data_IF_616409570195
#
_entry.id   IF_616409570195
#
_cell.length_a   1.000
_cell.length_b   1.000
_cell.length_c   1.000
_cell.angle_alpha   90.00
_cell.angle_beta   90.00
_cell.angle_gamma   90.00
#
_symmetry.space_group_name_H-M   'P 1'
#
loop_
_entity.id
_entity.type
_entity.pdbx_description
1 polymer ?
#
# COMPACT_ATOMS: atom_id res chain seq x y z
N UNK A 1 17.61 -11.66 29.83
CA UNK A 1 16.15 -10.76 29.34
C UNK A 1 14.96 -11.83 28.99
N UNK A 2 13.73 -11.19 29.13
CA UNK A 2 12.87 -11.92 27.80
C UNK A 2 13.06 -11.37 26.47
N UNK A 3 12.79 -12.46 25.35
CA UNK A 3 13.04 -11.97 23.89
C UNK A 3 12.36 -11.06 23.66
N UNK A 4 13.03 -10.58 22.81
CA UNK A 4 12.50 -9.17 21.93
C UNK A 4 11.89 -9.56 20.54
N UNK A 5 10.42 -8.57 20.23
CA UNK A 5 9.98 -8.94 19.01
C UNK A 5 10.68 -7.83 17.85
N UNK A 6 10.52 -8.09 16.33
CA UNK A 6 11.37 -7.14 15.73
C UNK A 6 11.00 -5.56 16.21
N UNK A 7 9.19 -5.38 16.66
CA UNK A 7 9.14 -4.38 17.02
C UNK A 7 9.68 -3.89 18.16
N UNK A 8 10.12 -4.37 19.01
CA UNK A 8 10.81 -3.87 20.72
C UNK A 8 12.28 -3.96 20.25
N UNK A 9 13.00 -4.04 19.45
CA UNK A 9 14.01 -4.41 18.93
C UNK A 9 14.32 -2.48 18.31
N UNK A 10 13.22 -2.53 17.40
CA UNK A 10 13.63 -1.12 16.24
C UNK A 10 12.96 0.34 17.86
N UNK A 11 11.77 -0.14 18.69
CA UNK A 11 11.04 0.93 19.12
C UNK A 11 12.25 0.98 20.27
N UNK A 12 12.68 0.14 21.01
CA UNK A 12 14.06 0.55 21.68
C UNK A 12 14.73 1.30 21.77
N UNK A 13 15.72 1.28 20.30
CA UNK A 13 16.83 1.70 20.01
C UNK A 13 16.62 2.86 19.43
N UNK A 14 15.15 3.54 19.65
CA UNK A 14 14.83 4.99 19.15
C UNK A 14 13.57 5.49 20.26
N UNK A 15 13.74 5.36 21.39
CA UNK A 15 13.09 5.96 22.67
C UNK A 15 14.24 6.70 22.94
N UNK A 16 13.75 8.53 22.66
CA UNK A 16 14.50 9.67 23.09
C UNK A 16 14.66 9.40 24.94
N UNK A 17 12.91 9.69 25.41
CA UNK A 17 12.78 9.56 26.50
C UNK A 17 11.07 9.03 26.68
N UNK A 18 11.04 8.57 27.70
CA UNK A 18 9.78 7.88 28.49
C UNK A 18 9.38 8.39 29.53
N UNK A 19 7.96 9.25 29.49
CA UNK A 19 7.57 9.49 30.58
C UNK A 19 6.30 8.58 31.45
N UNK A 20 6.06 9.03 32.85
CA UNK A 20 5.15 8.11 33.61
C UNK A 20 4.45 8.20 33.22
N UNK A 21 3.61 8.47 32.11
CA UNK A 21 2.74 7.93 31.78
C UNK A 21 2.12 7.60 30.59
N UNK A 22 3.31 6.65 30.05
CA UNK A 22 3.61 6.29 28.92
C UNK A 22 3.99 6.10 27.64
N UNK A 23 3.58 7.56 27.73
CA UNK A 23 4.41 8.85 26.64
C UNK A 23 5.48 8.70 26.11
N UNK A 24 6.35 8.34 24.97
CA UNK A 24 7.76 8.13 24.57
C UNK A 24 7.99 9.27 23.41
N UNK A 25 8.97 9.81 23.70
CA UNK A 25 9.41 10.50 22.66
C UNK A 25 10.63 9.46 22.11
N UNK A 26 9.67 9.53 20.17
CA UNK A 26 10.22 8.51 19.28
C UNK A 26 11.05 9.36 18.30
N UNK A 27 12.48 8.73 18.29
CA UNK A 27 13.29 9.44 17.09
C UNK A 27 12.72 9.14 15.86
N UNK A 28 12.86 9.56 14.98
CA UNK A 28 12.42 9.63 13.88
C UNK A 28 13.80 9.80 13.04
N UNK A 29 14.07 8.57 11.67
CA UNK A 29 15.37 8.47 11.33
C UNK A 29 15.10 8.92 9.77
N UNK A 30 13.73 8.66 9.20
CA UNK A 30 13.44 9.59 7.72
C UNK A 30 12.26 9.85 7.37
N UNK A 31 11.69 10.61 7.00
CA UNK A 31 10.73 11.37 6.49
C UNK A 31 10.10 11.46 5.18
N UNK A 32 9.47 10.76 4.40
CA UNK A 32 8.63 11.16 2.91
C UNK A 32 7.19 11.97 3.31
N UNK A 33 7.59 13.34 1.99
CA UNK A 33 6.50 14.02 2.30
C UNK A 33 5.94 14.12 0.50
N UNK A 34 4.58 14.43 0.39
CA UNK A 34 4.05 14.95 -0.67
C UNK A 34 3.24 16.16 -0.56
N UNK A 35 2.67 16.36 -2.02
CA UNK A 35 1.99 17.88 -2.24
C UNK A 35 0.75 17.75 -1.32
N UNK A 36 -0.37 16.41 -0.79
CA UNK A 36 -1.04 16.90 0.19
C UNK A 36 -1.05 16.99 1.24
N UNK A 37 -0.18 16.70 1.96
CA UNK A 37 0.16 16.61 3.70
C UNK A 37 1.10 17.50 4.00
N UNK A 38 1.72 18.04 3.09
CA UNK A 38 3.09 19.16 3.55
C UNK A 38 2.81 20.71 3.16
N UNK A 39 1.81 20.93 2.55
CA UNK A 39 2.19 22.52 2.51
C UNK A 39 1.89 23.44 4.02
N UNK A 40 0.78 22.92 4.51
CA UNK A 40 0.42 23.39 6.02
C UNK A 40 1.72 22.95 6.77
N UNK A 41 2.23 21.87 6.81
CA UNK A 41 3.75 21.98 7.87
C UNK A 41 4.84 22.54 7.64
N UNK A 42 4.96 22.71 6.21
CA UNK A 42 6.12 23.57 5.61
C UNK A 42 5.61 25.47 6.08
N UNK A 43 4.47 25.91 5.96
CA UNK A 43 3.97 27.08 6.41
C UNK A 43 4.17 26.91 8.16
N UNK A 44 3.70 26.36 8.42
CA UNK A 44 3.77 26.23 10.18
C UNK A 44 5.59 26.50 10.62
N UNK A 45 6.37 25.43 9.83
CA UNK A 45 7.68 25.84 9.99
C UNK A 45 8.12 27.73 9.87
N UNK A 46 7.51 28.06 8.73
CA UNK A 46 7.62 29.29 8.18
C UNK A 46 7.11 30.22 9.22
N UNK A 47 6.19 30.28 9.68
CA UNK A 47 5.86 31.01 10.83
C UNK A 47 6.58 30.81 11.93
N UNK A 48 6.92 29.84 12.19
CA UNK A 48 7.61 29.50 13.58
C UNK A 48 9.14 30.01 13.27
N UNK A 49 9.44 30.68 12.12
CA UNK A 49 10.99 31.00 11.82
C UNK A 49 12.22 29.37 12.21
N UNK A 50 11.09 28.85 11.54
CA UNK A 50 12.20 27.03 12.10
C UNK A 50 12.19 26.61 10.54
N UNK A 51 13.50 25.66 10.31
CA UNK A 51 14.15 25.11 9.52
C UNK A 51 14.00 23.39 9.68
N UNK A 52 13.68 22.43 8.54
CA UNK A 52 14.41 21.09 8.74
C UNK A 52 15.52 20.76 9.39
N UNK A 53 15.47 20.05 10.66
CA UNK A 53 16.62 19.81 11.24
C UNK A 53 17.60 18.73 10.67
N UNK A 54 17.27 17.97 9.57
CA UNK A 54 17.99 17.03 8.76
C UNK A 54 17.21 16.80 7.31
N UNK A 55 17.31 18.17 6.46
CA UNK A 55 16.84 18.12 5.39
C UNK A 55 16.69 16.46 4.12
N UNK A 56 18.36 16.09 4.20
CA UNK A 56 18.75 14.95 3.87
C UNK A 56 18.04 13.20 4.42
N UNK A 57 17.57 13.38 5.43
CA UNK A 57 16.60 12.49 6.08
C UNK A 57 15.14 12.97 5.68
N UNK A 58 15.04 13.80 4.66
CA UNK A 58 13.48 13.71 4.41
C UNK A 58 13.43 13.38 2.83
N UNK A 59 12.50 12.67 1.73
CA UNK A 59 12.66 12.87 0.80
C UNK A 59 10.80 12.99 0.00
N UNK A 60 11.28 14.12 -1.38
CA UNK A 60 9.88 14.54 -1.75
C UNK A 60 9.47 14.20 -2.53
N UNK A 61 8.10 13.75 -3.07
CA UNK A 61 7.40 12.95 -4.47
C UNK A 61 6.33 13.80 -4.27
N UNK A 62 5.71 14.43 -5.31
CA UNK A 62 3.89 14.66 -6.06
C UNK A 62 3.50 13.10 -6.35
N UNK A 63 2.60 12.87 -5.96
CA UNK A 63 1.86 11.46 -6.44
C UNK A 63 0.59 11.09 -6.35
N UNK A 64 -0.11 12.01 -5.63
CA UNK A 64 -1.92 11.95 -5.77
C UNK A 64 -2.64 12.81 -6.49
N UNK A 65 -1.84 14.12 -6.94
CA UNK A 65 -2.45 14.73 -8.06
C UNK A 65 -1.85 15.29 -8.82
N UNK A 66 -0.83 14.24 -9.58
CA UNK A 66 0.29 14.37 -10.80
C UNK A 66 -1.04 13.79 -11.93
N UNK A 67 -1.51 14.29 -13.13
CA UNK A 67 -1.56 13.46 -14.13
C UNK A 67 -1.59 12.37 -14.91
N UNK A 68 -1.91 11.37 -14.89
CA UNK A 68 -1.65 9.53 -15.29
C UNK A 68 -2.00 10.01 -17.08
N UNK A 69 -1.97 11.01 -17.83
CA UNK A 69 -2.03 11.46 -18.81
C UNK A 69 -0.68 11.99 -19.38
N UNK A 70 -0.94 13.02 -20.27
CA UNK A 70 -0.12 13.71 -21.28
C UNK A 70 0.79 14.61 -20.23
N UNK A 71 1.39 14.53 -20.11
CA UNK A 71 2.31 15.38 -18.38
C UNK A 71 2.92 16.58 -19.67
N UNK A 72 3.16 16.90 -20.34
CA UNK A 72 3.33 18.21 -21.08
C UNK A 72 2.10 19.12 -21.18
N UNK A 73 1.10 18.95 -20.76
CA UNK A 73 -0.03 19.60 -20.62
C UNK A 73 -0.01 20.36 -19.18
N UNK A 74 -0.61 21.15 -19.44
CA UNK A 74 -0.72 22.05 -17.70
C UNK A 74 -2.12 21.17 -16.88
N UNK A 75 -1.78 21.37 -15.67
CA UNK A 75 -2.60 20.37 -14.71
C UNK A 75 -3.68 21.15 -14.92
N UNK A 76 -5.24 20.63 -15.35
CA UNK A 76 -6.05 21.18 -15.50
C UNK A 76 -6.79 22.10 -13.73
N UNK A 77 -6.55 21.16 -12.92
CA UNK A 77 -7.25 21.53 -12.04
C UNK A 77 -6.52 22.89 -11.25
N UNK A 78 -6.77 23.66 -10.57
CA UNK A 78 -5.73 25.10 -10.21
C UNK A 78 -5.29 24.29 -8.68
N UNK A 79 -5.97 23.75 -7.81
CA UNK A 79 -5.60 23.04 -6.67
C UNK A 79 -4.51 22.02 -6.68
N UNK A 80 -4.63 21.36 -7.88
CA UNK A 80 -3.70 20.43 -7.97
C UNK A 80 -2.54 20.85 -8.08
N UNK A 81 -2.17 21.78 -9.27
CA UNK A 81 -1.72 22.65 -10.07
C UNK A 81 -0.59 23.30 -8.63
N UNK A 82 -1.43 23.79 -7.79
CA UNK A 82 -1.06 24.78 -6.80
C UNK A 82 -0.09 23.85 -5.97
N UNK A 83 -0.65 22.75 -5.19
CA UNK A 83 0.16 21.99 -4.37
C UNK A 83 1.28 21.26 -4.79
N UNK A 84 1.14 20.88 -6.07
CA UNK A 84 2.72 20.42 -7.05
C UNK A 84 3.43 21.72 -6.51
N UNK A 85 3.67 22.55 -6.91
CA UNK A 85 4.13 23.75 -7.30
C UNK A 85 4.63 24.25 -5.66
N UNK A 86 3.60 24.26 -4.55
CA UNK A 86 4.35 24.91 -3.55
C UNK A 86 5.06 23.87 -3.02
N UNK A 87 5.01 22.23 -3.15
CA UNK A 87 5.67 20.90 -2.46
C UNK A 87 6.80 21.31 -3.25
N UNK A 88 7.20 22.42 -4.50
CA UNK A 88 8.69 22.39 -5.34
C UNK A 88 9.18 23.77 -4.95
N UNK A 89 8.17 24.81 -4.49
CA UNK A 89 9.12 25.81 -3.87
C UNK A 89 9.51 25.35 -1.96
N UNK A 90 9.01 24.82 -1.44
CA UNK A 90 9.31 24.16 -0.27
C UNK A 90 10.83 23.68 -0.10
N UNK A 91 10.61 22.50 -1.06
CA UNK A 91 11.57 21.56 -1.37
C UNK A 91 13.02 22.44 -1.41
N UNK A 92 12.48 23.84 -2.36
CA UNK A 92 13.81 24.55 -3.05
C UNK A 92 14.30 25.44 -2.02
N UNK A 93 13.83 25.40 -1.11
CA UNK A 93 13.74 26.46 -0.19
C UNK A 93 14.27 26.26 1.56
N UNK A 94 14.10 25.16 1.36
CA UNK A 94 14.64 23.91 2.46
C UNK A 94 15.52 23.12 1.86
N UNK A 95 15.89 23.04 0.80
CA UNK A 95 17.08 21.91 0.73
C UNK A 95 16.87 20.58 0.61
N UNK A 96 15.10 20.13 0.29
CA UNK A 96 14.80 18.70 0.53
C UNK A 96 14.71 18.45 -0.89
N UNK A 97 16.03 16.87 -0.92
CA UNK A 97 15.29 16.34 -2.13
C UNK A 97 14.38 16.23 -2.91
N UNK A 98 13.36 16.21 -3.78
CA UNK A 98 12.49 16.17 -4.49
C UNK A 98 12.71 15.39 -6.20
N UNK A 99 11.39 14.84 -6.01
CA UNK A 99 11.32 13.57 -7.45
C UNK A 99 10.09 14.54 -8.07
N UNK A 100 10.40 15.51 -9.10
CA UNK A 100 9.39 16.14 -9.29
C UNK A 100 8.65 15.65 -10.58
N UNK A 101 7.43 16.76 -10.71
CA UNK A 101 6.21 15.92 -11.79
C UNK A 101 7.32 15.21 -13.51
N UNK A 102 8.52 15.65 -13.61
CA UNK A 102 9.17 15.26 -14.94
C UNK A 102 10.39 15.08 -14.46
N UNK A 103 11.05 14.03 -13.12
CA UNK A 103 11.77 13.26 -12.86
C UNK A 103 11.61 11.89 -13.14
N UNK A 104 12.25 11.14 -13.63
CA UNK A 104 12.12 9.79 -14.49
C UNK A 104 12.06 9.46 -13.04
N UNK A 105 12.49 9.81 -11.72
CA UNK A 105 12.08 8.79 -10.30
C UNK A 105 10.74 9.33 -9.44
N UNK A 106 9.88 10.04 -10.63
CA UNK A 106 8.79 10.37 -9.84
C UNK A 106 7.84 8.98 -9.90
N UNK A 107 7.07 9.17 -8.92
CA UNK A 107 5.73 8.06 -8.62
C UNK A 107 5.43 7.84 -7.41
N UNK A 108 4.64 7.17 -6.94
CA UNK A 108 4.02 6.80 -5.95
C UNK A 108 4.85 6.54 -4.50
N UNK A 109 4.60 7.60 -3.50
CA UNK A 109 5.91 7.67 -2.18
C UNK A 109 5.88 6.49 -1.76
N UNK A 110 5.00 5.24 -1.62
CA UNK A 110 5.47 4.20 -1.11
C UNK A 110 6.10 3.13 -2.38
N UNK A 111 6.41 3.69 -3.65
CA UNK A 111 6.67 3.02 -4.12
C UNK A 111 8.56 3.45 -4.55
N UNK A 112 8.71 4.49 -4.28
CA UNK A 112 9.78 5.28 -4.99
C UNK A 112 11.05 5.24 -3.38
N UNK A 113 10.47 5.23 -2.33
CA UNK A 113 11.45 5.24 -0.93
C UNK A 113 11.97 3.72 -1.08
N UNK A 114 11.13 2.58 -1.16
CA UNK A 114 11.75 1.05 -1.50
C UNK A 114 13.08 1.21 -2.44
N UNK A 115 12.19 1.98 -3.90
CA UNK A 115 13.27 1.73 -5.13
C UNK A 115 14.78 2.54 -4.97
N UNK A 116 14.51 3.32 -4.40
CA UNK A 116 15.49 4.18 -3.99
C UNK A 116 16.64 4.05 -3.16
N UNK A 117 16.18 2.71 -2.19
CA UNK A 117 16.99 2.55 -1.14
C UNK A 117 17.11 3.15 0.29
N UNK A 118 15.91 4.31 -0.09
CA UNK A 118 15.74 5.28 1.37
C UNK A 118 15.12 4.57 2.49
N UNK A 119 14.17 3.43 2.33
CA UNK A 119 13.66 2.29 2.96
C UNK A 119 14.90 1.47 3.59
N UNK A 120 15.26 1.54 4.64
CA UNK A 120 16.06 0.37 5.28
C UNK A 120 15.88 -0.16 6.55
N UNK A 121 16.46 -1.21 6.66
CA UNK A 121 15.75 -2.29 7.76
C UNK A 121 16.47 -1.69 9.47
N UNK A 122 15.70 -1.44 10.21
CA UNK A 122 15.70 -1.50 11.67
C UNK A 122 15.34 0.17 11.97
N UNK A 123 15.45 1.11 10.50
CA UNK A 123 14.56 2.41 10.78
C UNK A 123 13.78 2.75 11.29
N UNK A 124 13.21 4.18 11.63
CA UNK A 124 11.85 4.65 12.03
C UNK A 124 11.70 5.33 10.56
N UNK A 125 10.60 5.10 9.99
CA UNK A 125 10.07 6.05 8.40
C UNK A 125 8.45 6.38 8.82
N UNK A 126 8.27 8.04 8.01
CA UNK A 126 6.88 8.18 8.56
C UNK A 126 6.99 9.07 7.60
N UNK A 127 5.24 9.29 6.71
CA UNK A 127 4.99 10.44 6.41
C UNK A 127 3.21 10.73 6.63
N UNK A 128 2.75 11.53 6.19
CA UNK A 128 1.62 12.31 5.90
C UNK A 128 0.23 11.32 5.31
N UNK A 129 1.08 9.86 4.67
CA UNK A 129 -0.09 8.95 4.52
C UNK A 129 -0.31 7.61 5.09
N UNK A 130 -1.42 7.29 5.54
CA UNK A 130 -1.48 6.04 6.19
C UNK A 130 -0.42 4.67 5.68
N UNK A 131 -0.61 4.89 4.47
CA UNK A 131 -0.07 3.21 3.61
C UNK A 131 1.92 3.92 3.67
N UNK A 132 2.19 4.68 4.58
CA UNK A 132 3.69 4.35 5.35
C UNK A 132 3.56 3.22 5.48
N UNK A 133 3.31 2.40 6.17
CA UNK A 133 3.16 0.92 6.12
C UNK A 133 3.78 -0.19 5.30
N UNK A 134 3.77 0.47 4.10
CA UNK A 134 4.24 -0.39 3.24
C UNK A 134 5.48 -0.75 3.40
N UNK A 135 6.78 0.19 3.91
CA UNK A 135 8.20 0.22 4.58
C UNK A 135 8.44 -1.41 5.51
N UNK A 136 7.55 -1.12 6.21
CA UNK A 136 7.35 -2.18 7.27
C UNK A 136 7.88 -3.77 6.24
N UNK A 137 7.63 -4.30 5.30
CA UNK A 137 8.00 -4.72 4.34
C UNK A 137 9.48 -5.26 4.97
N UNK A 138 10.03 -4.41 4.51
CA UNK A 138 11.84 -4.44 4.90
C UNK A 138 12.52 -4.61 6.31
N UNK A 139 11.45 -4.51 7.40
CA UNK A 139 11.41 -4.65 9.08
C UNK A 139 11.84 -2.78 8.95
N UNK A 140 11.87 -1.80 8.73
CA UNK A 140 11.58 -0.70 9.63
C UNK A 140 10.25 -0.33 10.47
N UNK A 141 10.20 -0.04 11.46
CA UNK A 141 9.18 1.03 11.92
C UNK A 141 8.63 1.87 10.82
N UNK A 142 7.35 1.86 10.64
CA UNK A 142 6.87 2.71 9.15
C UNK A 142 5.19 2.88 9.83
N UNK A 143 5.08 4.21 9.53
CA UNK A 143 3.62 4.74 9.86
C UNK A 143 2.84 5.87 9.46
N UNK A 144 1.57 5.66 9.60
CA UNK A 144 1.44 7.53 8.41
C UNK A 144 1.06 8.55 9.50
N UNK A 145 1.48 9.72 9.60
CA UNK A 145 0.98 11.07 10.66
C UNK A 145 0.17 11.73 10.41
N UNK A 146 -0.26 12.16 11.11
CA UNK A 146 -0.62 13.86 10.99
C UNK A 146 0.29 15.01 10.12
N UNK A 147 -0.81 16.00 9.62
CA UNK A 147 0.00 17.49 8.92
C UNK A 147 0.77 18.00 10.21
N UNK A 148 0.29 18.15 11.35
CA UNK A 148 1.60 18.86 12.37
C UNK A 148 2.17 18.15 12.75
N UNK A 149 2.20 17.05 12.79
CA UNK A 149 3.03 15.86 13.04
C UNK A 149 3.72 16.08 12.07
N UNK A 150 4.02 15.84 10.61
CA UNK A 150 4.70 16.49 9.74
C UNK A 150 5.52 17.32 9.96
N UNK A 151 4.78 18.40 10.35
CA UNK A 151 6.09 19.66 10.50
C UNK A 151 6.72 19.51 11.98
N UNK A 152 6.03 18.70 12.73
CA UNK A 152 6.99 18.73 13.93
C UNK A 152 8.40 17.81 13.41
N UNK A 153 8.30 16.70 13.01
CA UNK A 153 9.40 15.77 12.45
C UNK A 153 10.12 16.26 11.84
N UNK A 154 9.71 17.61 10.86
CA UNK A 154 10.78 17.83 9.97
C UNK A 154 11.60 19.05 11.27
N UNK A 155 10.64 19.53 12.01
CA UNK A 155 11.44 20.49 12.75
C UNK A 155 12.27 20.18 13.87
N UNK A 156 11.83 18.94 14.41
CA UNK A 156 13.13 18.23 15.71
C UNK A 156 13.46 17.00 15.35
N UNK A 157 13.19 15.92 13.89
CA UNK A 157 13.74 14.46 14.05
C UNK A 157 12.70 13.79 15.16
N UNK A 158 11.90 13.75 16.03
CA UNK A 158 11.30 13.45 16.72
C UNK A 158 9.77 13.20 17.05
N UNK A 159 8.92 12.37 17.40
CA UNK A 159 7.60 12.46 17.43
C UNK A 159 6.80 11.80 18.84
N UNK A 160 5.96 12.10 19.13
CA UNK A 160 5.56 11.92 20.46
C UNK A 160 4.20 10.95 20.66
N UNK A 161 4.36 9.52 20.96
CA UNK A 161 3.74 8.36 21.03
C UNK A 161 3.66 7.71 22.10
N UNK A 162 2.56 6.57 21.74
CA UNK A 162 2.45 5.39 22.70
C UNK A 162 2.80 4.62 22.37
N UNK A 163 3.12 3.29 23.26
CA UNK A 163 3.86 2.55 22.69
C UNK A 163 2.96 1.16 22.16
N UNK A 164 2.22 1.01 21.18
CA UNK A 164 1.67 0.18 20.57
C UNK A 164 1.66 -1.75 21.29
N UNK A 165 0.78 -1.67 21.15
CA UNK A 165 0.75 -3.37 21.57
C UNK A 165 1.36 -4.16 19.87
N UNK A 166 2.08 -5.77 19.89
CA UNK A 166 2.41 -6.69 19.65
C UNK A 166 1.12 -7.24 18.70
N UNK A 167 1.07 -7.83 17.55
CA UNK A 167 0.42 -9.03 17.03
C UNK A 167 1.54 -9.88 16.08
N UNK A 168 1.04 -11.26 15.99
CA UNK A 168 1.78 -12.26 15.39
C UNK A 168 0.69 -12.37 14.19
N UNK A 169 0.48 -12.08 12.80
CA UNK A 169 -0.12 -12.73 12.05
C UNK A 169 0.53 -13.89 11.14
N UNK A 170 0.60 -15.02 11.45
CA UNK A 170 0.95 -16.37 11.41
C UNK A 170 0.38 -16.90 10.07
N UNK A 171 0.94 -17.10 9.19
CA UNK A 171 0.57 -17.65 7.72
C UNK A 171 1.36 -18.75 7.09
N UNK A 172 0.99 -19.83 7.33
CA UNK A 172 1.55 -21.25 7.20
C UNK A 172 0.98 -21.78 5.65
N UNK A 173 2.04 -22.21 5.18
CA UNK A 173 1.87 -23.61 4.28
C UNK A 173 2.10 -22.88 2.84
N UNK A 174 1.80 -23.45 1.82
CA UNK A 174 1.67 -23.44 0.03
C UNK A 174 0.57 -22.67 -0.02
N UNK A 175 0.99 -21.10 -0.60
CA UNK A 175 -0.18 -20.18 -1.17
C UNK A 175 -0.59 -21.18 -2.55
N UNK A 176 -1.20 -21.28 -3.34
CA UNK A 176 -1.60 -21.47 -4.88
C UNK A 176 -1.19 -20.47 -5.73
N UNK A 177 -0.66 -21.21 -7.04
CA UNK A 177 0.03 -20.36 -7.92
C UNK A 177 -0.53 -19.38 -8.25
N UNK A 178 -2.00 -19.88 -8.15
CA UNK A 178 -3.08 -18.21 -8.84
C UNK A 178 -3.44 -17.30 -8.24
N UNK A 179 -3.09 -17.49 -6.30
CA UNK A 179 -2.98 -16.66 -5.69
C UNK A 179 -2.10 -15.48 -5.16
N UNK A 180 -2.23 -14.56 -4.69
CA UNK A 180 -0.99 -13.35 -4.55
C UNK A 180 -1.17 -12.98 -3.09
N UNK A 181 -0.38 -12.14 -2.89
CA UNK A 181 -0.24 -11.39 -1.47
C UNK A 181 -1.32 -10.85 -1.45
N UNK A 182 -1.99 -10.06 -2.33
CA UNK A 182 -3.22 -8.99 -1.97
C UNK A 182 -4.29 -10.06 -1.51
N UNK A 183 -4.45 -11.61 -2.27
CA UNK A 183 -5.55 -12.65 -1.64
C UNK A 183 -4.96 -12.88 -0.77
N UNK A 184 -3.34 -12.75 -0.14
CA UNK A 184 -3.54 -13.11 1.75
C UNK A 184 -4.26 -12.30 2.71
N UNK A 185 -3.95 -10.85 2.08
CA UNK A 185 -3.97 -9.65 2.50
C UNK A 185 -5.66 -9.51 3.12
N UNK A 186 -6.28 -9.71 1.97
CA UNK A 186 -7.64 -9.60 2.31
C UNK A 186 -8.25 -10.53 2.68
N UNK A 187 -8.09 -11.82 2.67
CA UNK A 187 -8.51 -13.01 3.31
C UNK A 187 -7.93 -12.70 5.29
N UNK A 188 -6.60 -11.85 5.58
CA UNK A 188 -6.57 -11.42 7.06
C UNK A 188 -7.51 -10.78 7.17
N UNK A 189 -7.68 -9.75 6.44
CA UNK A 189 -8.80 -8.35 7.39
C UNK A 189 -10.07 -9.35 7.17
N UNK A 190 -10.80 -9.94 6.22
CA UNK A 190 -11.75 -10.52 6.44
C UNK A 190 -11.99 -11.66 7.51
N UNK A 191 -10.98 -11.94 7.88
CA UNK A 191 -10.65 -12.95 9.63
C UNK A 191 -10.32 -11.91 10.44
N UNK A 192 -9.95 -11.04 10.79
CA UNK A 192 -9.80 -9.88 11.73
C UNK A 192 -10.86 -8.74 11.99
N UNK A 193 -11.65 -8.17 10.67
CA UNK A 193 -12.01 -6.96 10.24
C UNK A 193 -11.58 -6.29 10.10
N UNK A 194 -12.15 -4.71 9.94
CA UNK A 194 -11.22 -3.54 9.63
C UNK A 194 -10.83 -3.12 11.08
N UNK A 195 -10.96 -3.48 11.68
CA UNK A 195 -10.67 -2.55 13.54
C UNK A 195 -10.04 -3.94 14.09
N UNK A 196 -9.61 -4.80 14.03
CA UNK A 196 -9.01 -6.64 14.86
C UNK A 196 -7.60 -6.45 15.06
N UNK A 197 -6.61 -5.35 14.16
CA UNK A 197 -5.40 -4.64 14.44
C UNK A 197 -5.48 -3.28 15.56
N UNK A 198 -6.71 -2.82 15.49
CA UNK A 198 -6.44 -1.03 16.25
C UNK A 198 -5.74 -1.44 17.60
N UNK A 199 -4.89 -0.42 17.84
CA UNK A 199 -3.28 -0.42 18.84
C UNK A 199 -2.69 -1.35 18.64
N UNK A 200 -2.34 -2.21 17.68
CA UNK A 200 -1.34 -2.79 17.31
C UNK A 200 -0.48 -2.67 16.38
N UNK A 201 1.10 -3.04 16.44
CA UNK A 201 1.87 -3.31 15.12
C UNK A 201 1.74 -4.51 15.19
N UNK A 202 1.88 -4.84 13.90
CA UNK A 202 1.47 -6.83 13.17
C UNK A 202 2.87 -6.81 12.98
N UNK A 203 3.27 -8.22 13.18
CA UNK A 203 4.43 -8.76 12.53
C UNK A 203 3.92 -10.01 11.86
N UNK A 204 3.94 -9.94 10.59
CA UNK A 204 3.67 -11.44 9.78
C UNK A 204 5.22 -12.36 9.53
N UNK A 205 4.36 -13.27 9.64
CA UNK A 205 5.50 -14.29 9.59
C UNK A 205 5.12 -15.76 9.52
N UNK A 206 5.30 -16.72 9.25
CA UNK A 206 5.30 -18.02 8.70
C UNK A 206 6.06 -18.65 7.12
N UNK A 207 5.78 -19.84 7.28
CA UNK A 207 6.52 -20.22 5.48
C UNK A 207 6.18 -19.71 4.50
N UNK A 208 4.67 -19.25 4.49
CA UNK A 208 4.04 -18.39 3.10
C UNK A 208 4.68 -17.13 3.40
N UNK A 209 4.22 -16.09 4.79
CA UNK A 209 5.40 -14.63 4.33
C UNK A 209 6.72 -14.98 3.57
N UNK A 210 7.48 -16.02 4.74
CA UNK A 210 8.83 -15.88 3.53
C UNK A 210 8.74 -16.62 2.66
N UNK A 211 7.85 -17.24 1.56
CA UNK A 211 7.97 -17.57 0.65
C UNK A 211 7.80 -16.01 -0.53
N UNK A 212 7.22 -15.50 -0.09
CA UNK A 212 6.30 -14.15 -0.84
C UNK A 212 7.73 -13.54 -1.51
N UNK A 213 7.58 -12.79 -2.58
CA UNK A 213 8.82 -11.61 -3.14
C UNK A 213 9.06 -10.36 -1.63
N UNK A 214 9.91 -9.66 -2.35
CA UNK A 214 9.66 -8.22 -1.52
C UNK A 214 7.81 -7.40 -1.65
N UNK A 215 7.80 -7.30 -3.73
CA UNK A 215 6.70 -6.52 -3.61
C UNK A 215 5.72 -7.22 -2.86
N UNK A 216 5.40 -8.20 -2.85
CA UNK A 216 4.03 -9.17 -1.89
C UNK A 216 4.02 -8.66 -0.64
N UNK A 217 5.04 -9.11 0.03
CA UNK A 217 5.60 -8.38 1.19
C UNK A 217 5.21 -6.97 1.18
N UNK A 218 5.49 -5.80 0.59
CA UNK A 218 5.18 -4.54 0.60
C UNK A 218 3.90 -4.69 0.77
N UNK A 219 3.03 -5.48 -0.40
CA UNK A 219 1.34 -5.53 -0.20
C UNK A 219 1.09 -5.87 1.22
N UNK A 220 1.24 -6.96 1.74
CA UNK A 220 0.86 -7.73 3.38
C UNK A 220 0.90 -5.66 4.13
N UNK A 221 2.10 -5.53 4.32
CA UNK A 221 2.33 -4.23 4.96
C UNK A 221 1.43 -2.79 4.62
N UNK A 222 1.70 -2.59 2.97
CA UNK A 222 0.71 -1.76 2.93
C UNK A 222 -0.62 -1.38 3.53
N UNK A 223 -1.50 -3.02 3.51
CA UNK A 223 -2.84 -3.08 3.72
C UNK A 223 -2.88 -3.60 5.21
N UNK A 224 -2.01 -3.36 6.36
CA UNK A 224 -1.94 -3.39 7.41
C UNK A 224 -3.02 -2.40 7.80
N UNK A 225 -3.43 -1.16 7.61
CA UNK A 225 -3.48 -0.02 8.03
C UNK A 225 -5.31 -0.54 7.76
N UNK A 226 -5.82 -1.06 7.20
CA UNK A 226 -7.02 -1.49 6.21
C UNK A 226 -7.63 -2.51 7.20
N UNK A 227 -7.02 -3.36 8.01
CA UNK A 227 -7.51 -4.13 9.26
C UNK A 227 -7.21 -3.40 10.77
N UNK A 228 -6.55 -2.12 10.24
CA UNK A 228 -6.67 -1.35 11.64
C UNK A 228 -5.62 -1.12 12.21
N UNK A 229 -4.54 -1.67 11.85
CA UNK A 229 -3.19 -1.86 12.37
C UNK A 229 -2.37 -0.25 12.55
N UNK A 230 -1.28 -0.09 13.72
CA UNK A 230 -0.66 0.92 13.33
C UNK A 230 0.33 1.12 12.47
N UNK A 231 0.75 -0.38 11.98
CA UNK A 231 2.00 -0.11 11.02
C UNK A 231 2.08 -2.25 10.96
N UNK A 232 2.63 -2.33 9.88
CA UNK A 232 2.41 -4.03 9.61
C UNK A 232 4.44 -4.25 9.24
N UNK A 233 4.68 -5.35 9.83
CA UNK A 233 6.27 -5.66 9.82
C UNK A 233 6.67 -6.69 9.27
N UNK A 234 7.58 -7.00 8.48
CA UNK A 234 8.33 -8.17 8.32
C UNK A 234 9.54 -8.61 8.89
N UNK A 235 10.41 -9.80 9.08
CA UNK A 235 11.62 -9.18 9.85
C UNK A 235 12.37 -9.38 8.42
N UNK A 236 13.37 -8.72 8.28
CA UNK A 236 14.30 -8.86 7.26
C UNK A 236 15.32 -10.00 7.09
N UNK A 237 15.46 -10.65 5.92
CA UNK A 237 16.11 -11.97 5.59
C UNK A 237 16.87 -11.40 3.99
N UNK A 238 17.44 -12.62 3.11
CA UNK A 238 18.33 -12.67 2.46
C UNK A 238 17.47 -11.62 1.14
N UNK A 239 16.10 -11.95 0.66
CA UNK A 239 15.43 -11.03 -0.27
C UNK A 239 15.38 -9.52 0.29
N UNK A 240 15.46 -9.00 1.22
CA UNK A 240 15.03 -7.99 2.08
C UNK A 240 16.83 -7.12 1.29
N UNK A 241 17.94 -7.59 2.07
CA UNK A 241 19.22 -7.97 2.00
C UNK A 241 19.38 -7.78 0.23
N UNK A 242 18.96 -8.64 -0.60
CA UNK A 242 19.11 -8.38 -1.97
C UNK A 242 18.16 -7.10 -2.57
N UNK A 243 17.04 -6.81 -2.45
CA UNK A 243 16.22 -6.08 -3.01
C UNK A 243 16.82 -4.72 -2.88
N UNK A 244 17.65 -4.50 -1.82
CA UNK A 244 18.46 -3.08 -1.24
C UNK A 244 19.60 -3.07 -2.01
N UNK A 245 20.56 -4.10 -2.25
CA UNK A 245 21.74 -4.11 -2.46
C UNK A 245 22.33 -3.29 -4.20
N UNK A 246 22.67 -2.75 -3.97
CA UNK A 246 22.92 -1.15 -5.15
C UNK A 246 22.45 -0.22 -5.23
N UNK A 247 21.24 -0.30 -4.27
CA UNK A 247 20.22 1.49 -4.77
C UNK A 247 20.70 2.31 -4.12
N UNK A 248 20.23 3.61 -4.85
CA UNK A 248 21.07 4.81 -5.13
C UNK A 248 21.13 5.12 -3.87
N UNK A 249 20.49 5.17 -2.70
CA UNK A 249 20.52 5.77 -1.26
C UNK A 249 20.90 5.00 -0.20
N UNK A 250 21.04 3.38 -0.55
CA UNK A 250 21.43 2.46 0.10
C UNK A 250 22.79 2.71 0.35
N UNK A 251 23.47 2.27 1.69
CA UNK A 251 24.87 1.89 2.04
C UNK A 251 25.63 1.58 1.06
N UNK A 252 26.85 1.71 0.58
CA UNK A 252 27.51 1.57 -0.22
C UNK A 252 28.86 0.43 0.29
N UNK A 253 29.22 -0.35 -0.24
CA UNK A 253 30.71 -1.25 0.20
C UNK A 253 30.91 -1.86 1.12
N UNK A 254 31.63 -2.03 2.25
CA UNK A 254 31.78 -1.94 3.62
C UNK A 254 30.59 -1.79 4.34
N UNK A 255 30.43 -0.44 4.13
CA UNK A 255 28.90 -0.02 5.04
C UNK A 255 27.78 -0.92 4.61
N UNK A 256 27.48 -1.16 3.01
CA UNK A 256 26.55 -2.21 3.26
C UNK A 256 26.61 -3.30 3.88
N UNK A 257 27.94 -4.08 4.15
CA UNK A 257 28.11 -5.62 4.44
C UNK A 257 28.08 -5.31 5.98
N UNK A 258 28.75 -4.21 6.96
CA UNK A 258 28.03 -3.84 8.53
C UNK A 258 26.83 -3.91 8.79
N UNK A 259 25.57 -3.08 7.23
CA UNK A 259 24.78 -2.85 7.38
C UNK A 259 23.47 -4.24 7.24
N UNK A 260 24.24 -5.16 6.91
CA UNK A 260 23.27 -6.27 6.09
C UNK A 260 23.45 -7.28 7.57
N UNK A 261 24.50 -7.63 7.89
CA UNK A 261 24.63 -8.43 9.18
C UNK A 261 24.22 -7.79 10.69
N UNK A 262 23.87 -6.42 11.04
CA UNK A 262 23.47 -5.63 11.75
C UNK A 262 21.92 -6.05 11.23
N UNK A 263 20.84 -5.89 10.13
CA UNK A 263 20.22 -6.56 9.52
C UNK A 263 19.70 -7.51 10.04
N UNK A 264 20.54 -8.43 9.60
CA UNK A 264 20.05 -9.86 10.23
C UNK A 264 19.61 -10.28 11.93
N UNK A 265 19.98 -9.03 12.52
CA UNK A 265 19.99 -9.28 14.32
C UNK A 265 19.05 -8.97 14.24
N UNK A 266 18.00 -8.40 12.97
CA UNK A 266 16.39 -7.85 13.92
C UNK A 266 15.20 -8.72 14.12
N UNK A 267 15.71 -9.87 13.48
CA UNK A 267 14.20 -11.27 13.62
C UNK A 267 13.90 -11.07 15.21
N UNK A 268 12.97 -11.84 15.23
CA UNK A 268 12.44 -11.51 16.34
C UNK A 268 12.75 -12.78 17.08
N UNK A 269 13.33 -12.95 18.27
CA UNK A 269 13.70 -13.44 19.26
C UNK A 269 13.06 -14.85 19.70
N UNK A 270 13.40 -16.41 19.35
CA UNK A 270 12.30 -17.92 19.58
C UNK A 270 11.53 -17.19 21.17
N UNK A 271 11.96 -16.81 21.90
CA UNK A 271 11.15 -16.70 23.14
C UNK A 271 10.60 -15.27 23.69
N UNK A 272 10.76 -14.37 22.06
CA UNK A 272 9.34 -13.54 22.25
C UNK A 272 8.30 -13.85 22.59
N UNK A 273 7.12 -12.65 23.08
CA UNK A 273 5.96 -13.52 23.27
C UNK A 273 5.00 -11.75 22.66
N UNK A 274 4.09 -12.14 21.67
CA UNK A 274 3.39 -11.03 20.80
C UNK A 274 1.88 -10.92 22.34
N UNK A 275 1.53 -9.73 21.88
CA UNK A 275 0.49 -9.51 22.99
C UNK A 275 -1.23 -10.21 21.83
N UNK A 276 -0.67 -10.32 20.96
CA UNK A 276 -2.07 -11.21 20.07
C UNK A 276 -1.39 -12.12 19.21
N UNK A 277 -2.21 -13.03 18.97
CA UNK A 277 -1.70 -13.85 18.01
C UNK A 277 -2.91 -14.14 16.56
N UNK A 278 -2.67 -14.72 15.61
CA UNK A 278 -3.73 -15.04 14.53
C UNK A 278 -3.10 -16.02 13.40
N UNK A 279 -3.28 -16.89 13.46
CA UNK A 279 -2.92 -18.05 12.15
C UNK A 279 -3.98 -18.41 11.25
N UNK A 280 -4.03 -18.63 10.27
CA UNK A 280 -3.76 -18.99 8.76
C UNK A 280 -3.28 -19.54 8.15
N UNK A 281 -4.14 -20.96 7.26
CA UNK A 281 -3.36 -21.50 6.61
C UNK A 281 -3.64 -21.24 4.73
N UNK A 282 -2.42 -21.34 4.25
CA UNK A 282 -2.36 -20.72 3.06
C UNK A 282 -3.52 -21.38 2.04
N UNK A 283 -3.90 -22.68 1.89
CA UNK A 283 -4.32 -23.14 1.16
C UNK A 283 -5.81 -23.40 1.18
N UNK A 284 -5.98 -22.31 2.43
CA UNK A 284 -7.49 -22.21 2.42
C UNK A 284 -7.77 -20.86 1.94
N UNK A 285 -6.62 -20.26 1.08
CA UNK A 285 -7.37 -19.05 0.69
C UNK A 285 -6.96 -19.14 -0.82
N UNK A 286 -8.48 -18.78 -0.94
CA UNK A 286 -8.79 -18.75 -2.96
C UNK A 286 -8.42 -17.53 -2.95
N UNK A 287 -8.38 -16.73 -4.19
CA UNK A 287 -8.51 -15.80 -5.24
C UNK A 287 -9.87 -14.65 -4.32
N UNK A 288 -9.34 -13.58 -3.97
CA UNK A 288 -10.84 -12.77 -3.05
C UNK A 288 -10.95 -11.46 -3.41
N UNK A 289 -12.10 -11.48 -3.52
CA UNK A 289 -12.93 -10.35 -3.87
C UNK A 289 -13.74 -9.21 -2.55
N UNK A 290 -13.72 -7.99 -2.66
CA UNK A 290 -14.44 -7.47 -1.94
C UNK A 290 -16.28 -7.05 -2.29
N UNK A 291 -16.99 -7.28 -1.67
CA UNK A 291 -18.25 -7.15 -2.22
C UNK A 291 -19.02 -6.40 -1.43
N UNK A 292 -18.40 -5.74 -0.37
CA UNK A 292 -19.17 -4.38 0.58
C UNK A 292 -17.98 -2.93 -0.09
N UNK A 293 -18.59 -2.15 1.04
CA UNK A 293 -17.73 -0.94 1.35
C UNK A 293 -16.71 -0.54 2.41
N UNK A 294 -15.95 -1.58 2.86
CA UNK A 294 -14.63 -1.70 3.08
C UNK A 294 -13.75 -3.07 3.07
N UNK A 295 -13.01 -2.92 3.21
CA UNK A 295 -11.70 -4.41 2.78
C UNK A 295 -11.99 -5.62 3.51
N UNK A 296 -13.02 -5.38 4.65
CA UNK A 296 -13.21 -6.40 5.66
C UNK A 296 -14.86 -7.34 5.11
N UNK A 297 -15.11 -6.36 4.21
CA UNK A 297 -16.82 -6.98 3.53
C UNK A 297 -16.20 -7.90 1.92
N UNK A 298 -15.45 -8.90 2.41
CA UNK A 298 -14.38 -10.11 1.57
C UNK A 298 -14.70 -11.52 1.35
N UNK A 299 -15.16 -11.84 0.60
CA UNK A 299 -14.86 -13.49 0.16
C UNK A 299 -14.50 -13.94 -0.59
N UNK A 300 -13.99 -14.95 -0.98
CA UNK A 300 -13.39 -15.85 -1.59
C UNK A 300 -14.31 -15.82 -3.20
N UNK A 301 -13.80 -15.91 -4.61
CA UNK A 301 -14.31 -15.88 -5.84
C UNK A 301 -15.32 -17.20 -6.35
N UNK A 302 -15.24 -18.09 -5.26
CA UNK A 302 -16.19 -19.16 -5.22
C UNK A 302 -17.38 -19.18 -4.38
N UNK A 303 -17.57 -18.14 -3.79
CA UNK A 303 -18.53 -17.70 -3.05
C UNK A 303 -19.92 -17.30 -3.29
N UNK A 304 -20.00 -16.27 -2.10
CA UNK A 304 -21.52 -15.71 -2.89
C UNK A 304 -21.59 -14.50 -1.94
N UNK A 305 -22.33 -13.29 -2.15
CA UNK A 305 -22.65 -12.46 -1.39
C UNK A 305 -22.68 -12.47 -0.37
N UNK A 306 -22.69 -12.38 1.04
CA UNK A 306 -23.36 -13.00 2.35
C UNK A 306 -24.84 -12.03 2.49
N UNK A 307 -25.90 -12.65 3.27
CA UNK A 307 -27.05 -12.66 3.61
C UNK A 307 -27.03 -11.68 4.65
N UNK A 308 -27.42 -10.44 5.24
CA UNK A 308 -27.38 -9.67 6.35
C UNK A 308 -28.37 -10.26 6.82
N UNK A 309 -29.53 -11.34 6.95
CA UNK A 309 -30.40 -11.89 7.78
C UNK A 309 -29.46 -13.43 8.84
N UNK A 310 -28.31 -13.59 7.95
CA UNK A 310 -27.77 -14.54 8.70
C UNK A 310 -26.53 -13.82 9.67
N UNK A 311 -26.32 -12.70 9.60
CA UNK A 311 -25.44 -12.07 10.83
C UNK A 311 -26.14 -11.69 12.14
N UNK A 312 -25.08 -12.07 13.30
CA UNK A 312 -25.80 -12.18 14.55
C UNK A 312 -25.80 -11.21 14.99
N UNK A 313 -25.19 -9.95 14.87
CA UNK A 313 -25.33 -8.75 15.30
C UNK A 313 -26.00 -8.07 14.69
N UNK A 314 -26.51 -6.54 15.14
CA UNK A 314 -27.22 -5.41 14.62
C UNK A 314 -27.04 -5.08 13.64
N UNK A 315 -25.73 -4.62 14.10
CA UNK A 315 -24.80 -2.91 13.73
C UNK A 315 -23.87 -4.05 12.18
N UNK A 316 -23.60 -5.26 12.37
CA UNK A 316 -23.02 -6.04 10.77
C UNK A 316 -23.98 -6.07 9.89
N UNK A 317 -25.07 -6.24 10.94
CA UNK A 317 -26.13 -6.77 9.91
C UNK A 317 -26.45 -5.32 9.13
N UNK A 318 -27.18 -4.24 9.54
CA UNK A 318 -27.32 -2.76 9.34
C UNK A 318 -25.80 -2.07 8.00
N UNK A 319 -24.73 -2.64 8.29
CA UNK A 319 -23.73 -1.85 7.66
C UNK A 319 -23.75 -2.85 6.53
N UNK A 320 -23.98 -4.43 6.53
CA UNK A 320 -24.22 -5.12 5.48
C UNK A 320 -25.20 -4.64 4.10
N UNK A 321 -26.73 -4.28 4.99
CA UNK A 321 -28.05 -4.40 3.86
C UNK A 321 -27.54 -2.61 3.60
N UNK A 322 -26.35 -1.79 3.42
CA UNK A 322 -26.37 -0.53 3.32
C UNK A 322 -25.39 -0.98 2.55
N UNK A 323 -24.36 -1.75 2.31
CA UNK A 323 -23.63 -2.13 1.25
C UNK A 323 -24.07 -2.45 0.32
N UNK A 324 -24.76 -3.31 0.51
CA UNK A 324 -25.71 -4.24 -0.64
C UNK A 324 -25.96 -3.49 -1.30
N UNK A 325 -26.70 -1.95 -0.64
CA UNK A 325 -27.63 -1.33 -1.72
C UNK A 325 -27.00 -0.08 -2.15
N UNK A 326 -25.52 0.61 -1.53
CA UNK A 326 -24.67 1.13 -2.68
C UNK A 326 -24.09 0.43 -3.32
N UNK A 327 -23.66 -0.97 -3.43
CA UNK A 327 -22.74 -2.09 -4.30
C UNK A 327 -23.71 -2.36 -5.41
N UNK A 328 -24.99 -2.09 -5.51
CA UNK A 328 -26.57 -2.43 -5.92
C UNK A 328 -25.98 -4.18 -6.52
N UNK A 329 -25.94 -4.37 -4.54
CA UNK A 329 -25.59 -6.38 -4.82
C UNK A 329 -26.80 -6.78 -4.36
N UNK A 330 -27.24 -7.86 -4.25
CA UNK A 330 -28.32 -8.89 -3.81
C UNK A 330 -27.53 -10.13 -2.71
N UNK A 331 -28.44 -10.68 -2.05
CA UNK A 331 -28.02 -11.53 -0.98
C UNK A 331 -28.12 -12.66 -1.98
N UNK A 332 -26.87 -13.60 -1.24
CA UNK A 332 -26.72 -14.78 -1.43
C UNK A 332 -26.47 -14.44 -3.43
N UNK A 333 -26.17 -13.18 -4.12
CA UNK A 333 -25.21 -13.61 -5.74
C UNK A 333 -24.20 -14.45 -5.31
N UNK A 334 -23.89 -15.14 -6.33
CA UNK A 334 -22.44 -15.10 -6.50
C UNK A 334 -21.34 -14.32 -7.17
N UNK A 335 -20.46 -14.39 -6.59
CA UNK A 335 -18.95 -13.15 -6.54
C UNK A 335 -18.91 -13.39 -8.37
N UNK A 336 -19.24 -14.64 -9.06
CA UNK A 336 -18.59 -14.85 -10.56
C UNK A 336 -20.23 -14.15 -11.03
N UNK A 337 -20.81 -13.75 -10.74
CA UNK A 337 -22.05 -13.05 -11.63
C UNK A 337 -22.07 -11.62 -11.80
N UNK A 338 -20.92 -11.23 -10.71
CA UNK A 338 -20.57 -9.38 -10.87
C UNK A 338 -19.92 -9.09 -12.33
N UNK A 339 -20.68 -8.41 -12.88
CA UNK A 339 -20.27 -7.66 -14.16
C UNK A 339 -19.44 -6.59 -13.71
N UNK A 340 -18.45 -6.06 -14.69
CA UNK A 340 -17.48 -5.13 -14.28
C UNK A 340 -17.65 -3.98 -15.47
N UNK A 341 -17.42 -2.92 -15.49
CA UNK A 341 -17.45 -1.68 -16.03
C UNK A 341 -16.11 -1.23 -16.64
N UNK A 342 -15.18 -1.21 -15.34
CA UNK A 342 -14.05 -0.70 -15.75
C UNK A 342 -12.62 -1.44 -14.56
N UNK A 343 -12.05 -1.20 -15.10
CA UNK A 343 -10.59 -2.41 -14.25
C UNK A 343 -9.78 -1.24 -13.87
N UNK A 344 -9.11 -0.92 -12.94
CA UNK A 344 -7.86 -0.41 -12.71
C UNK A 344 -6.65 -1.33 -11.94
N UNK A 345 -5.55 -1.26 -12.59
CA UNK A 345 -4.50 -1.98 -12.19
C UNK A 345 -3.44 -1.01 -11.52
N UNK A 346 -2.99 -0.51 -10.70
CA UNK A 346 -2.42 0.97 -10.13
C UNK A 346 -2.47 0.53 -8.35
N UNK A 347 -1.91 1.86 -8.11
CA UNK A 347 -1.73 1.74 -6.35
C UNK A 347 -0.16 1.73 -6.07
N UNK A 348 -0.82 2.41 -4.78
CA UNK A 348 0.84 1.66 -3.77
C UNK A 348 0.99 0.49 -3.64
N UNK A 349 -0.12 -0.43 -3.88
CA UNK A 349 -0.39 -1.85 -3.67
C UNK A 349 0.13 -2.70 -4.25
N UNK A 350 -0.35 -2.22 -5.71
CA UNK A 350 0.04 -3.41 -6.71
C UNK A 350 0.04 -2.59 -7.85
N UNK A 351 1.66 -2.14 -8.14
CA UNK A 351 2.01 -0.98 -8.96
C UNK A 351 3.34 -1.17 -9.94
N UNK A 352 3.88 -2.35 -8.50
CA UNK A 352 5.70 -2.59 -9.24
C UNK A 352 5.76 -3.36 -9.89
N UNK A 353 7.06 -3.32 -10.51
CA UNK A 353 7.38 -4.46 -11.84
C UNK A 353 6.62 -5.76 -11.52
N UNK A 354 6.82 -6.49 -10.59
CA UNK A 354 6.13 -7.97 -10.82
C UNK A 354 4.90 -8.16 -10.76
N UNK A 355 4.30 -6.99 -10.17
CA UNK A 355 2.54 -6.88 -10.35
C UNK A 355 2.10 -6.65 -12.13
N UNK A 356 3.03 -6.00 -12.17
CA UNK A 356 2.56 -6.07 -13.83
C UNK A 356 3.35 -7.11 -14.82
N UNK A 357 4.25 -7.92 -14.62
CA UNK A 357 4.88 -8.78 -15.06
C UNK A 357 3.60 -9.50 -15.00
N UNK A 358 3.00 -10.13 -13.60
CA UNK A 358 2.19 -11.06 -13.35
C UNK A 358 1.05 -10.76 -14.30
N UNK A 359 0.40 -9.37 -14.45
CA UNK A 359 -0.72 -9.38 -14.85
C UNK A 359 -0.86 -9.67 -16.40
N UNK A 360 0.41 -9.11 -16.77
CA UNK A 360 0.73 -8.92 -18.38
C UNK A 360 1.17 -10.69 -18.94
N UNK A 361 1.51 -11.68 -17.98
CA UNK A 361 1.32 -12.66 -18.18
C UNK A 361 -0.08 -13.61 -18.19
N UNK A 362 -0.85 -12.87 -17.12
CA UNK A 362 -2.60 -13.09 -17.73
C UNK A 362 -3.08 -12.78 -18.87
N UNK A 363 -2.55 -11.47 -19.15
CA UNK A 363 -3.49 -10.72 -20.21
C UNK A 363 -2.84 -11.21 -22.00
N UNK A 364 -1.72 -11.60 -21.66
CA UNK A 364 -1.41 -11.92 -22.91
C UNK A 364 -1.89 -13.16 -23.97
N UNK A 365 -1.98 -12.31 -25.32
CA UNK A 365 -3.06 -13.03 -26.20
C UNK A 365 -4.44 -13.20 -26.03
N UNK A 366 -4.49 -12.27 -24.95
CA UNK A 366 -6.39 -11.73 -25.04
C UNK A 366 -6.38 -10.24 -25.23
N UNK A 367 -8.06 -10.66 -25.05
CA UNK A 367 -8.64 -9.05 -25.33
C UNK A 367 -9.58 -8.56 -24.16
N UNK A 368 -9.76 -7.24 -23.81
CA UNK A 368 -10.39 -6.40 -22.97
C UNK A 368 -12.09 -6.68 -23.16
N UNK A 369 -12.69 -6.92 -22.54
CA UNK A 369 -14.18 -7.20 -22.95
C UNK A 369 -14.87 -5.99 -23.84
N UNK A 370 -15.69 -5.62 -24.39
CA UNK A 370 -15.72 -4.48 -25.02
C UNK A 370 -16.83 -3.38 -23.96
N UNK A 371 -17.39 -4.35 -23.20
CA UNK A 371 -17.74 -3.12 -22.09
C UNK A 371 -17.16 -2.64 -21.18
N UNK A 372 -15.71 -3.15 -21.38
CA UNK A 372 -15.09 -2.78 -19.93
C UNK A 372 -13.81 -2.00 -20.22
N UNK A 373 -13.70 -0.41 -19.28
CA UNK A 373 -12.73 0.13 -19.54
C UNK A 373 -11.33 -0.11 -18.55
N UNK A 374 -10.56 -0.69 -19.34
CA UNK A 374 -9.26 -1.18 -18.41
C UNK A 374 -8.08 -0.51 -18.51
N UNK A 375 -7.50 -0.10 -17.17
CA UNK A 375 -6.06 0.75 -17.03
C UNK A 375 -5.03 0.48 -16.33
N UNK A 376 -3.57 0.54 -16.46
CA UNK A 376 -2.63 0.11 -16.04
C UNK A 376 -1.89 1.12 -15.64
N UNK A 377 -1.55 2.08 -14.23
CA UNK A 377 -0.95 2.53 -13.76
C UNK A 377 0.26 2.26 -13.22
N UNK A 378 1.90 2.25 -13.84
CA UNK A 378 2.74 2.21 -13.06
C UNK A 378 3.24 3.22 -12.22
N UNK A 379 3.79 2.14 -11.14
CA UNK A 379 4.30 2.65 -9.77
C UNK A 379 5.11 3.87 -9.61
N UNK A 380 5.80 3.97 -10.87
CA UNK A 380 7.05 5.23 -11.15
C UNK A 380 7.13 4.85 -12.22
N UNK A 381 8.06 6.07 -12.41
CA UNK A 381 8.95 6.47 -14.01
C UNK A 381 9.24 5.54 -14.33
N UNK A 382 10.49 4.95 -13.30
CA UNK A 382 11.60 3.50 -13.10
C UNK A 382 10.68 2.32 -13.75
N UNK A 383 9.58 2.16 -12.74
CA UNK A 383 8.93 0.64 -13.03
C UNK A 383 8.34 1.07 -14.42
N UNK A 384 7.94 2.04 -14.92
CA UNK A 384 7.41 2.38 -16.18
C UNK A 384 7.96 2.32 -17.28
N UNK A 385 9.41 2.17 -17.33
CA UNK A 385 10.68 2.39 -18.25
C UNK A 385 10.91 1.07 -18.30
N UNK A 386 11.31 0.26 -17.25
CA UNK A 386 11.85 -1.31 -17.24
C UNK A 386 10.16 -1.94 -17.53
N UNK A 387 9.22 -1.49 -17.30
CA UNK A 387 7.85 -2.50 -18.55
C UNK A 387 8.03 -2.24 -19.90
N UNK A 388 8.18 -0.78 -20.15
CA UNK A 388 8.68 -0.51 -21.01
C UNK A 388 9.79 -1.60 -22.13
N UNK A 389 10.53 -1.16 -21.79
CA UNK A 389 12.15 -1.75 -21.86
C UNK A 389 11.70 -3.71 -21.98
N UNK A 390 10.41 -4.46 -21.24
CA UNK A 390 10.33 -5.66 -21.10
C UNK A 390 9.09 -5.69 -22.18
N UNK A 391 8.77 -4.51 -22.68
CA UNK A 391 7.56 -4.92 -23.91
C UNK A 391 6.35 -5.11 -23.40
N UNK A 392 5.91 -4.97 -21.27
CA UNK A 392 4.77 -5.32 -20.64
C UNK A 392 3.95 -4.28 -21.55
N UNK A 393 4.08 -2.94 -21.55
CA UNK A 393 3.14 -1.51 -21.90
C UNK A 393 2.32 -2.12 -23.77
N UNK A 394 3.27 -2.72 -24.55
CA UNK A 394 2.91 -3.96 -25.44
C UNK A 394 1.84 -4.53 -25.87
N UNK A 395 1.68 -5.48 -24.47
CA UNK A 395 1.03 -6.88 -24.21
C UNK A 395 -0.17 -6.21 -23.89
N UNK A 396 -0.01 -5.13 -23.10
CA UNK A 396 -1.92 -4.51 -22.54
C UNK A 396 -2.34 -3.43 -23.27
N UNK A 397 -1.47 -2.65 -23.97
CA UNK A 397 -2.22 -2.08 -25.55
C UNK A 397 -2.96 -2.74 -26.40
N UNK A 398 -1.95 -4.18 -26.60
CA UNK A 398 -2.59 -4.84 -27.70
C UNK A 398 -3.82 -5.85 -26.72
N UNK A 399 -4.01 -5.95 -25.48
CA UNK A 399 -4.84 -6.42 -25.25
C UNK A 399 -6.30 -5.33 -25.09
N UNK A 400 -6.10 -3.99 -24.84
CA UNK A 400 -6.94 -2.91 -24.45
C UNK A 400 -7.24 -2.22 -23.73
N UNK A 401 -6.24 -2.42 -22.87
CA UNK A 401 -5.56 -1.54 -21.62
C UNK A 401 -5.10 -0.27 -22.24
N UNK A 402 -5.48 0.60 -21.47
CA UNK A 402 -4.60 2.45 -21.41
C UNK A 402 -3.70 2.30 -20.32
N UNK A 403 -2.40 2.16 -21.00
CA UNK A 403 -1.28 2.45 -20.19
C UNK A 403 -1.01 4.12 -20.22
N UNK A 404 -0.48 4.17 -18.78
CA UNK A 404 -0.30 5.46 -18.40
C UNK A 404 1.13 6.06 -17.54
N UNK A 405 0.75 6.84 -17.37
CA UNK A 405 1.77 7.79 -16.57
C UNK A 405 1.87 7.53 -15.14
N UNK A 406 3.07 7.49 -14.35
CA UNK A 406 3.46 6.95 -13.49
C UNK A 406 2.23 7.94 -11.89
N UNK A 407 1.54 7.70 -11.18
CA UNK A 407 0.80 8.07 -9.77
C UNK A 407 -0.36 7.25 -8.88
N UNK A 408 -0.68 7.98 -8.24
CA UNK A 408 -1.82 6.76 -7.58
C UNK A 408 -3.36 7.16 -7.97
N UNK A 409 -3.18 7.50 -9.19
CA UNK A 409 -4.41 7.75 -10.50
C UNK A 409 -5.87 7.52 -9.19
N UNK A 410 -6.90 6.53 -9.80
CA UNK A 410 -8.29 6.04 -9.33
C UNK A 410 -7.98 5.85 -7.81
N UNK A 411 -6.20 5.83 -7.50
CA UNK A 411 -6.45 4.84 -5.62
C UNK A 411 -7.12 6.02 -4.57
N UNK A 412 -7.04 7.33 -5.26
CA UNK A 412 -8.01 8.22 -4.20
C UNK A 412 -8.73 8.98 -5.14
N UNK A 413 -8.75 9.58 -6.36
CA UNK A 413 -9.66 10.44 -7.15
C UNK A 413 -9.37 11.62 -7.03
N UNK A 414 -8.04 11.97 -7.32
CA UNK A 414 -7.87 13.49 -6.94
C UNK A 414 -7.07 14.04 -8.31
N UNK A 415 -7.14 13.45 -9.39
CA UNK A 415 -6.93 13.64 -10.73
C UNK A 415 -8.19 13.66 -11.19
N UNK A 416 -8.37 13.25 -12.91
CA UNK A 416 -9.04 13.05 -13.54
C UNK A 416 -9.40 11.87 -13.71
N UNK A 417 -8.91 10.86 -13.01
CA UNK A 417 -9.15 9.53 -13.43
C UNK A 417 -10.33 8.54 -11.98
N UNK A 418 -11.77 9.15 -12.75
CA UNK A 418 -12.59 8.78 -11.50
C UNK A 418 -13.67 7.67 -12.07
N UNK A 419 -14.37 6.87 -11.12
CA UNK A 419 -15.61 6.35 -11.27
C UNK A 419 -16.33 7.22 -11.14
N UNK A 420 -16.92 7.07 -12.77
CA UNK A 420 -18.65 7.85 -12.94
C UNK A 420 -19.96 7.09 -12.05
N UNK A 421 -21.11 7.66 -11.54
CA UNK A 421 -21.86 7.24 -10.57
C UNK A 421 -22.97 5.69 -10.92
N UNK A 422 -22.54 4.99 -10.24
CA UNK A 422 -23.18 3.28 -10.55
C UNK A 422 -21.68 2.43 -11.21
N UNK A 423 -21.10 2.83 -12.09
CA UNK A 423 -19.78 2.13 -12.37
C UNK A 423 -18.98 1.52 -11.65
N UNK A 424 -18.76 -0.03 -11.80
CA UNK A 424 -18.52 -1.06 -10.95
C UNK A 424 -17.19 -1.54 -11.35
N UNK A 425 -16.20 -1.13 -10.39
CA UNK A 425 -14.42 -1.33 -10.95
C UNK A 425 -14.12 -2.69 -9.87
N UNK A 426 -13.50 -3.20 -11.09
CA UNK A 426 -12.35 -4.18 -10.37
C UNK A 426 -11.12 -3.88 -9.94
N UNK A 427 -10.28 -3.37 -8.89
CA UNK A 427 -9.39 -2.77 -7.93
C UNK A 427 -8.23 -2.83 -7.71
N UNK A 428 -6.94 -3.18 -8.25
CA UNK A 428 -5.88 -3.05 -7.16
C UNK A 428 -5.73 -2.52 -6.25
N UNK A 429 -6.29 -1.68 -5.75
CA UNK A 429 -6.50 -0.57 -4.56
C UNK A 429 -6.29 -1.07 -3.17
N UNK A 430 -6.40 -0.47 -2.54
CA UNK A 430 -6.05 -0.66 -0.75
C UNK A 430 -7.53 -0.47 -0.41
N UNK A 431 -8.08 0.46 -1.05
CA UNK A 431 -9.42 1.18 -0.26
C UNK A 431 -10.69 0.82 -0.99
N UNK A 432 -11.66 0.75 -0.36
CA UNK A 432 -12.95 1.02 -1.47
C UNK A 432 -14.59 1.09 -0.30
N UNK A 433 -14.46 2.14 0.28
CA UNK A 433 -15.41 2.91 0.73
C UNK A 433 -16.19 3.90 -0.22
N UNK A 434 -17.12 3.83 0.25
CA UNK A 434 -18.34 4.96 -0.48
C UNK A 434 -17.62 6.50 -1.36
N UNK A 435 -17.21 6.22 -2.73
CA UNK A 435 -17.07 7.38 -3.32
C UNK A 435 -15.28 7.98 -3.43
N UNK A 436 -14.65 6.71 -2.74
CA UNK A 436 -13.49 6.64 -2.81
C UNK A 436 -12.69 6.57 -3.69
N UNK A 437 -13.49 5.91 -5.16
CA UNK A 437 -12.68 6.25 -6.14
C UNK A 437 -13.11 6.89 -7.82
N UNK A 438 -14.56 7.68 -6.65
CA UNK A 438 -15.59 8.85 -7.66
C UNK A 438 -16.62 8.63 -7.11
N UNK A 439 -17.33 9.49 -6.66
CA UNK A 439 -18.71 9.96 -6.55
C UNK A 439 -19.69 8.62 -7.12
N UNK A 440 -20.41 8.05 -5.83
CA UNK A 440 -21.37 7.05 -6.36
C UNK A 440 -20.67 5.71 -6.63
N UNK A 441 -19.38 5.58 -7.31
CA UNK A 441 -18.38 4.16 -7.76
C UNK A 441 -18.93 3.45 -6.93
N UNK A 442 -18.88 2.10 -7.46
CA UNK A 442 -18.41 0.63 -6.59
C UNK A 442 -17.12 -0.28 -6.99
N UNK A 443 -16.70 -0.31 -6.13
CA UNK A 443 -14.77 -0.62 -5.98
C UNK A 443 -15.01 -1.99 -5.00
N UNK A 444 -15.07 -3.33 -6.50
CA UNK A 444 -13.97 -4.58 -5.60
C UNK A 444 -13.03 -4.29 -5.91
N UNK A 445 -12.29 -4.71 -4.49
CA UNK A 445 -10.71 -5.17 -4.29
C UNK A 445 -10.45 -6.23 -4.41
N UNK A 446 -9.18 -6.41 -5.37
CA UNK A 446 -9.06 -8.02 -6.11
C UNK A 446 -7.64 -7.84 -6.22
N UNK A 447 -6.82 -8.45 -6.65
CA UNK A 447 -5.47 -9.20 -6.93
C UNK A 447 -5.09 -8.78 -8.28
N UNK A 448 -4.28 -8.46 -8.80
CA UNK A 448 -3.77 -7.71 -10.44
C UNK A 448 -4.38 -9.15 -11.22
N UNK A 449 -3.73 -10.06 -10.84
CA UNK A 449 -4.80 -11.33 -11.31
C UNK A 449 -6.18 -11.52 -11.88
N UNK A 450 -6.74 -11.21 -10.83
CA UNK A 450 -8.18 -11.26 -10.59
C UNK A 450 -8.59 -9.79 -11.57
N UNK A 451 -8.31 -9.05 -11.55
CA UNK A 451 -8.57 -7.49 -12.00
C UNK A 451 -8.38 -7.36 -13.72
N UNK A 452 -7.36 -8.30 -14.06
CA UNK A 452 -6.85 -9.16 -15.58
C UNK A 452 -7.88 -10.02 -15.99
N UNK A 453 -8.38 -11.04 -15.45
CA UNK A 453 -9.66 -12.02 -15.70
C UNK A 453 -10.91 -11.38 -15.99
N UNK A 454 -11.20 -10.14 -15.03
CA UNK A 454 -12.33 -9.06 -14.55
C UNK A 454 -12.31 -8.27 -15.84
N UNK A 455 -11.18 -7.75 -16.25
CA UNK A 455 -11.10 -7.15 -17.60
C UNK A 455 -11.38 -8.04 -18.76
N UNK A 456 -11.06 -9.34 -19.26
CA UNK A 456 -11.11 -9.73 -20.44
C UNK A 456 -12.92 -10.35 -20.47
N UNK A 457 -13.35 -10.83 -19.57
CA UNK A 457 -14.53 -12.06 -19.54
C UNK A 457 -15.51 -11.09 -18.87
N UNK A 458 -15.61 -9.24 -18.20
CA UNK A 458 -16.50 -8.97 -18.42
C UNK A 458 -16.83 -8.76 -17.00
N UNK A 459 -16.99 -9.99 -16.03
CA UNK A 459 -17.78 -10.33 -14.84
C UNK A 459 -16.58 -11.32 -13.83
N UNK A 460 -16.18 -11.37 -12.42
CA UNK A 460 -15.48 -11.96 -12.15
C UNK A 460 -15.88 -13.52 -12.59
N UNK A 461 -14.30 -13.95 -12.50
CA UNK A 461 -14.00 -15.55 -12.83
C UNK A 461 -13.37 -15.94 -11.85
N UNK A 462 -13.56 -17.18 -11.32
CA UNK A 462 -12.16 -17.93 -10.50
C UNK A 462 -10.98 -18.17 -11.47
N UNK A 463 -9.87 -17.77 -10.97
CA UNK A 463 -8.67 -17.63 -11.95
C UNK A 463 -7.94 -18.84 -11.50
N UNK A 464 -7.90 -20.06 -10.77
CA UNK A 464 -7.88 -21.14 -10.61
C UNK A 464 -8.29 -22.10 -11.82
N UNK A 465 -9.59 -21.90 -12.22
CA UNK A 465 -10.14 -22.63 -12.93
C UNK A 465 -10.06 -21.97 -14.37
N UNK A 466 -9.51 -20.59 -14.70
CA UNK A 466 -9.22 -20.16 -16.09
C UNK A 466 -8.13 -20.09 -16.91
N UNK A 467 -8.94 -20.62 -18.11
CA UNK A 467 -7.67 -21.36 -19.02
C UNK A 467 -7.50 -20.14 -19.70
#
# INVERSE_FOLDING_TARGET
>A
MAGQTLFDKIWNSHVVREESDGTTLLYIDRQLVHEVTSPQAFEGLKLAGRRPRRPGATLAVPDHNVPTTDRRLAIADPISAKQIRTLEDNCREFGISLFGMHDIRQGVVHVIGPEQGFTLPGTTIVCGDSHTSTHGAFGALAFGIGTSEVEHVLATQCLVQKRPKTMEIRVNGTLSSRCSAKDVILAIIGKIGTAGGTGFVIEYTGSTIRALTMEGRMTLCNMSIEGGARAGMVAPDEKTIAYIQGRPLAPKNDLFEQAAKAWQQLKTDPDATYDGTVTLRAEEIAPQVSWGTNPGMVVGVDGCVPDPRTMNDEKSRKAAERALEYMGLTANMRIIDITIDKVFIGSCTNSRIEDLRLAAGFVKGRKVAKTVHAMVVPGSGLVKQQAEEEGLDRVFTAAGFEWREAGCSMCLAMNADVLQPGERCASTSNRNFEGRQGAGGRTHLVSPAMAVAAAVEGHFVDIREWK
#
